data_IF_403222209226
#
_entry.id   IF_403222209226
#
_cell.length_a   1.000
_cell.length_b   1.000
_cell.length_c   1.000
_cell.angle_alpha   90.00
_cell.angle_beta   90.00
_cell.angle_gamma   90.00
#
_symmetry.space_group_name_H-M   'P 1'
#
loop_
_entity.id
_entity.type
_entity.pdbx_description
1 polymer ?
#
# COMPACT_ATOMS: atom_id res chain seq x y z
N UNK A 1 22.06 10.57 1.89
CA UNK A 1 21.49 10.52 3.04
C UNK A 1 19.83 10.65 2.61
N UNK A 2 18.70 9.37 1.75
CA UNK A 2 17.66 10.12 1.57
C UNK A 2 17.22 10.13 3.16
N UNK A 3 16.27 11.08 3.73
CA UNK A 3 15.43 11.00 4.51
C UNK A 3 14.33 9.53 4.07
N UNK A 4 13.33 9.72 5.54
CA UNK A 4 12.07 8.55 5.46
C UNK A 4 11.47 9.01 3.82
N UNK A 5 11.56 8.07 3.01
CA UNK A 5 10.35 8.68 1.46
C UNK A 5 8.90 8.75 2.29
N UNK A 6 8.76 9.50 1.88
CA UNK A 6 7.02 9.42 2.25
C UNK A 6 6.05 8.58 1.03
N UNK A 7 4.98 8.32 1.50
CA UNK A 7 4.25 7.00 1.39
C UNK A 7 3.88 7.49 -0.43
N UNK A 8 3.68 8.52 -0.45
CA UNK A 8 3.42 9.36 -1.83
C UNK A 8 4.73 9.32 -2.75
N UNK A 9 5.51 9.71 -2.18
CA UNK A 9 6.93 9.55 -3.05
C UNK A 9 7.25 7.96 -3.72
N UNK A 10 6.85 7.05 -2.40
CA UNK A 10 7.20 6.09 -2.61
C UNK A 10 6.03 5.23 -3.60
N UNK A 11 5.09 5.44 -3.38
CA UNK A 11 4.01 4.70 -4.54
C UNK A 11 4.07 5.23 -5.71
N UNK A 12 4.86 7.04 -6.11
CA UNK A 12 4.90 7.23 -7.21
C UNK A 12 5.87 6.55 -7.90
N UNK A 13 7.31 6.17 -7.23
CA UNK A 13 8.84 5.75 -7.69
C UNK A 13 8.28 4.42 -8.00
N UNK A 14 6.79 3.81 -7.52
CA UNK A 14 6.23 2.10 -7.88
C UNK A 14 5.81 2.20 -9.24
N UNK A 15 4.74 3.12 -9.28
CA UNK A 15 4.14 3.66 -10.70
C UNK A 15 5.01 3.89 -11.82
N UNK A 16 6.37 4.49 -11.54
CA UNK A 16 7.35 4.58 -12.72
C UNK A 16 8.07 3.02 -13.10
N UNK A 17 7.78 2.47 -12.24
CA UNK A 17 8.29 0.38 -12.86
C UNK A 17 7.33 0.45 -13.26
N UNK A 18 5.84 0.59 -13.40
CA UNK A 18 4.92 0.40 -14.20
C UNK A 18 5.13 0.20 -16.01
N UNK A 19 5.20 -0.46 -17.05
CA UNK A 19 5.55 0.04 -18.44
C UNK A 19 4.55 0.86 -18.62
N UNK A 20 4.69 1.50 -20.05
CA UNK A 20 4.00 2.38 -20.70
C UNK A 20 2.93 1.33 -21.80
N UNK A 21 1.52 1.45 -21.48
CA UNK A 21 0.71 0.68 -22.04
C UNK A 21 -0.07 -0.51 -20.79
N UNK A 22 0.66 -0.24 -19.97
CA UNK A 22 0.36 -2.01 -18.91
C UNK A 22 -1.20 -1.07 -18.51
N UNK A 23 -2.17 -2.64 -17.97
CA UNK A 23 -4.12 -2.10 -18.36
C UNK A 23 -3.88 -1.14 -17.31
N UNK A 24 -4.83 -0.32 -16.64
CA UNK A 24 -5.34 0.44 -16.36
C UNK A 24 -5.56 0.05 -14.47
N UNK A 25 -6.09 -1.22 -14.32
CA UNK A 25 -5.71 -1.87 -13.61
C UNK A 25 -4.56 -1.55 -12.91
N UNK A 26 -3.58 -2.26 -13.17
CA UNK A 26 -2.04 -1.66 -12.61
C UNK A 26 -1.78 -0.59 -11.99
N UNK A 27 -2.20 0.53 -12.41
CA UNK A 27 -2.41 2.18 -11.72
C UNK A 27 -3.43 2.49 -10.91
N UNK A 28 -4.55 1.61 -10.33
CA UNK A 28 -5.68 1.76 -9.65
C UNK A 28 -5.49 1.40 -8.41
N UNK A 29 -4.57 0.40 -8.02
CA UNK A 29 -4.84 -0.22 -6.67
C UNK A 29 -3.52 0.65 -6.10
N UNK A 30 -2.52 1.31 -6.97
CA UNK A 30 -1.33 1.97 -6.20
C UNK A 30 -2.19 3.05 -5.30
N UNK A 31 -3.05 4.22 -6.66
CA UNK A 31 -4.06 5.03 -6.12
C UNK A 31 -5.08 5.01 -5.10
N UNK A 32 -5.53 3.91 -5.15
CA UNK A 32 -6.42 3.42 -4.19
C UNK A 32 -5.65 3.26 -2.26
N UNK A 33 -4.74 2.87 -2.63
CA UNK A 33 -4.10 2.83 -1.53
C UNK A 33 -2.94 4.13 -1.10
N UNK A 34 -3.26 5.12 -1.66
CA UNK A 34 -3.19 6.25 -1.36
C UNK A 34 -4.09 6.91 -0.80
N UNK A 35 -5.07 6.91 -1.33
CA UNK A 35 -6.68 7.78 -0.96
C UNK A 35 -7.01 7.19 0.35
N UNK A 36 -7.05 5.41 0.52
CA UNK A 36 -7.23 4.88 1.75
C UNK A 36 -6.28 5.81 2.75
N UNK A 37 -4.66 5.42 2.88
CA UNK A 37 -3.87 5.93 3.55
C UNK A 37 -3.98 7.93 4.06
N UNK A 38 -4.73 8.22 2.98
CA UNK A 38 -4.73 9.73 3.51
C UNK A 38 -6.21 10.00 3.94
N UNK A 39 -7.04 9.40 4.05
CA UNK A 39 -7.80 8.91 4.70
C UNK A 39 -8.03 8.72 6.57
N UNK A 40 -7.09 7.37 6.52
CA UNK A 40 -6.53 6.67 7.53
C UNK A 40 -6.29 7.46 8.48
N UNK A 41 -4.84 8.60 8.00
CA UNK A 41 -4.40 9.44 8.54
C UNK A 41 -4.76 10.99 8.26
N UNK A 42 -5.67 11.03 8.00
CA UNK A 42 -7.02 12.39 8.01
C UNK A 42 -6.88 12.87 9.69
N UNK A 43 -6.05 13.84 9.85
CA UNK A 43 -6.62 15.07 11.18
C UNK A 43 -7.10 15.98 10.76
N UNK A 44 -8.35 15.96 11.81
CA UNK A 44 -9.62 17.35 11.28
C UNK A 44 -8.44 18.46 12.14
N UNK A 45 -7.48 18.32 13.07
CA UNK A 45 -7.43 19.25 13.61
C UNK A 45 -5.77 19.75 13.05
N UNK A 46 -5.47 19.02 12.13
CA UNK A 46 -3.95 19.16 11.67
C UNK A 46 -3.70 18.78 10.07
N UNK A 47 -3.76 20.03 9.43
CA UNK A 47 -3.55 20.05 8.28
C UNK A 47 -2.05 19.51 8.02
N UNK A 48 -1.69 18.51 7.19
CA UNK A 48 -1.08 17.93 6.54
C UNK A 48 0.47 17.22 7.20
N UNK A 49 0.65 16.46 8.25
CA UNK A 49 1.59 15.64 8.01
C UNK A 49 1.54 14.94 7.45
N UNK A 50 2.94 14.38 6.71
CA UNK A 50 3.08 13.62 5.47
C UNK A 50 3.33 12.54 6.30
N UNK A 51 2.17 11.42 5.85
CA UNK A 51 2.47 10.24 5.93
C UNK A 51 3.75 9.30 5.29
N UNK A 52 4.51 8.98 6.30
CA UNK A 52 5.76 7.90 5.81
C UNK A 52 4.88 6.78 5.60
N UNK A 53 5.98 5.66 4.69
CA UNK A 53 6.14 4.54 4.65
C UNK A 53 6.30 3.94 5.86
N UNK A 54 7.21 4.47 6.67
CA UNK A 54 7.01 3.45 8.10
C UNK A 54 5.71 3.47 8.78
N UNK A 55 4.63 4.44 8.87
CA UNK A 55 3.64 4.61 9.29
C UNK A 55 2.26 3.41 9.24
N UNK A 56 2.91 2.50 7.89
CA UNK A 56 2.16 1.12 7.13
C UNK A 56 2.65 -0.19 8.00
N UNK A 57 1.94 -0.35 9.17
CA UNK A 57 2.03 -1.98 9.47
C UNK A 57 1.58 -2.45 8.77
N UNK A 58 0.95 -3.41 9.93
CA UNK A 58 0.29 -5.05 9.26
C UNK A 58 -0.77 -4.37 9.34
N UNK A 59 -1.32 -3.49 10.54
CA UNK A 59 -2.86 -3.47 10.94
C UNK A 59 -3.34 -2.36 9.52
N UNK A 60 -2.94 -1.63 9.04
CA UNK A 60 -2.78 -0.89 7.83
C UNK A 60 -3.04 -1.68 6.64
N UNK A 61 -2.24 -2.64 6.71
CA UNK A 61 -2.58 -3.10 4.93
C UNK A 61 -3.50 -3.74 5.60
N UNK A 62 -4.09 -4.68 6.57
CA UNK A 62 -5.45 -5.45 6.74
C UNK A 62 -6.71 -4.30 6.49
N UNK A 63 -6.86 -3.55 7.11
CA UNK A 63 -7.48 -2.32 6.97
C UNK A 63 -7.80 -2.29 5.76
N UNK A 64 -6.62 -1.76 4.65
CA UNK A 64 -7.13 -1.80 3.48
C UNK A 64 -7.40 -2.75 2.60
N UNK A 65 -6.89 -4.05 2.94
CA UNK A 65 -7.54 -5.34 1.65
C UNK A 65 -8.73 -5.79 2.44
N UNK A 66 -9.13 -5.88 3.85
CA UNK A 66 -10.19 -6.31 4.28
C UNK A 66 -11.26 -5.86 4.54
N UNK A 67 -11.20 -4.52 4.57
CA UNK A 67 -11.77 -3.25 4.71
C UNK A 67 -12.65 -2.75 4.37
N UNK A 68 -11.13 -1.53 3.85
CA UNK A 68 -11.54 -0.48 2.36
C UNK A 68 -11.87 -1.14 1.23
N UNK A 69 -11.06 -1.94 0.57
CA UNK A 69 -11.42 -2.12 -0.37
C UNK A 69 -12.89 -3.41 -0.42
N UNK A 70 -13.52 -4.50 0.51
CA UNK A 70 -14.30 -4.89 0.47
C UNK A 70 -16.03 -4.02 0.51
N UNK A 71 -15.47 -2.77 1.36
CA UNK A 71 -16.45 -1.43 1.58
C UNK A 71 -17.16 -0.70 0.03
N UNK A 72 -15.54 0.13 -0.29
CA UNK A 72 -15.71 0.47 -1.30
C UNK A 72 -16.30 0.17 -2.75
N UNK A 73 -15.90 -1.29 -2.92
CA UNK A 73 -16.26 -1.76 -4.07
C UNK A 73 -16.82 -3.51 -3.55
N UNK A 74 -17.78 -3.08 -2.92
CA UNK A 74 -18.64 -4.70 -2.82
C UNK A 74 -19.39 -5.23 -4.24
N UNK A 75 -19.30 -4.90 -5.12
CA UNK A 75 -19.92 -5.31 -6.56
C UNK A 75 -18.57 -6.11 -7.06
N UNK A 76 -17.50 -5.57 -6.39
CA UNK A 76 -15.94 -6.26 -7.28
C UNK A 76 -15.99 -7.47 -6.79
N UNK A 77 -16.43 -8.59 -6.75
CA UNK A 77 -15.89 -9.97 -6.44
C UNK A 77 -14.28 -10.02 -6.55
N UNK A 78 -13.79 -10.10 -7.28
CA UNK A 78 -12.45 -9.75 -7.49
C UNK A 78 -11.10 -8.64 -7.14
N UNK A 79 -11.85 -7.73 -6.11
CA UNK A 79 -11.14 -6.10 -5.96
C UNK A 79 -10.00 -6.71 -4.68
N UNK A 80 -10.49 -7.93 -3.59
CA UNK A 80 -8.96 -8.22 -3.17
C UNK A 80 -8.24 -8.77 -3.36
N UNK A 81 -8.61 -9.62 -4.47
CA UNK A 81 -7.49 -10.28 -5.35
C UNK A 81 -6.49 -9.72 -6.02
N UNK A 82 -7.01 -8.54 -6.56
CA UNK A 82 -6.38 -7.60 -7.00
C UNK A 82 -5.47 -6.62 -5.60
N UNK A 83 -6.18 -6.26 -4.54
CA UNK A 83 -4.81 -5.64 -3.72
C UNK A 83 -4.25 -6.52 -3.23
N UNK A 84 -4.10 -8.17 -3.05
CA UNK A 84 -3.03 -8.63 -3.14
C UNK A 84 -2.20 -9.39 -4.36
N UNK A 85 -2.19 -8.85 -5.14
CA UNK A 85 -1.70 -8.50 -6.25
C UNK A 85 -1.31 -7.17 -6.36
N UNK A 86 -1.33 -6.67 -6.13
CA UNK A 86 -0.32 -5.22 -6.13
C UNK A 86 0.48 -5.67 -4.74
N UNK A 87 0.06 -5.43 -3.48
CA UNK A 87 0.50 -5.66 -2.21
C UNK A 87 1.45 -6.72 -2.43
N UNK A 88 1.29 -7.95 -3.21
CA UNK A 88 2.80 -8.72 -3.28
C UNK A 88 3.85 -7.65 -4.53
N UNK A 89 3.19 -6.87 -5.57
CA UNK A 89 4.41 -6.30 -6.30
C UNK A 89 5.24 -5.14 -5.47
N UNK A 90 4.43 -4.53 -4.65
CA UNK A 90 4.59 -3.27 -4.19
C UNK A 90 5.79 -4.02 -3.00
N UNK A 91 5.51 -4.69 -2.06
CA UNK A 91 6.70 -5.43 -1.33
C UNK A 91 8.20 -5.91 -2.10
N UNK A 92 7.54 -6.40 -3.11
CA UNK A 92 9.06 -6.57 -3.99
C UNK A 92 9.73 -5.73 -4.48
N UNK A 93 8.76 -4.34 -4.78
CA UNK A 93 9.48 -2.80 -5.24
C UNK A 93 10.44 -2.54 -3.74
N UNK A 94 9.65 -2.41 -2.67
CA UNK A 94 10.40 -2.07 -1.36
C UNK A 94 11.31 -2.47 -0.79
N UNK A 95 11.48 -3.82 -0.95
CA UNK A 95 12.84 -4.87 -0.74
C UNK A 95 13.79 -4.33 -1.64
N UNK A 96 13.53 -3.51 -3.17
CA UNK A 96 14.85 -3.17 -3.84
C UNK A 96 15.35 -1.64 -3.81
N UNK A 97 14.40 -1.04 -3.37
CA UNK A 97 14.44 0.41 -3.33
C UNK A 97 14.27 1.21 -1.92
N UNK A 98 13.22 0.83 -0.74
CA UNK A 98 12.94 1.15 0.19
C UNK A 98 12.80 0.01 1.46
N UNK A 99 14.18 -0.02 2.10
CA UNK A 99 14.10 -1.42 3.17
C UNK A 99 13.76 -1.02 4.54
N UNK A 100 12.37 -2.22 4.39
CA UNK A 100 11.60 -1.41 5.92
C UNK A 100 12.72 -1.85 7.17
N UNK A 101 11.86 -1.40 8.32
CA UNK A 101 12.25 -1.75 9.29
C UNK A 101 12.25 -2.85 9.70
N UNK A 102 13.35 -3.56 10.87
CA UNK A 102 12.98 -5.16 10.71
C UNK A 102 11.07 -5.36 11.70
N UNK A 103 10.87 -4.30 12.36
CA UNK A 103 9.42 -4.52 12.96
C UNK A 103 8.50 -4.57 12.19
N UNK A 104 8.81 -3.53 11.51
CA UNK A 104 7.36 -3.35 10.14
C UNK A 104 7.58 -4.80 9.23
N UNK A 105 8.59 -5.11 8.81
CA UNK A 105 9.16 -6.28 8.13
C UNK A 105 8.78 -7.52 8.87
N UNK A 106 8.55 -7.41 10.17
CA UNK A 106 7.84 -9.04 11.13
C UNK A 106 6.28 -9.15 10.55
N UNK A 107 5.44 -7.83 11.15
CA UNK A 107 4.16 -7.20 11.22
C UNK A 107 3.98 -7.30 9.31
N UNK A 108 4.73 -7.20 8.60
CA UNK A 108 3.76 -7.59 7.48
C UNK A 108 4.12 -8.81 6.87
N UNK A 109 5.09 -9.52 7.69
CA UNK A 109 5.23 -10.97 7.25
C UNK A 109 4.13 -11.95 7.84
N UNK A 110 3.70 -11.54 9.16
CA UNK A 110 2.58 -11.96 9.42
C UNK A 110 1.52 -11.86 8.63
N UNK A 111 1.28 -10.32 8.46
CA UNK A 111 0.17 -9.98 7.15
C UNK A 111 -0.27 -10.31 6.56
N UNK A 112 1.19 -10.91 5.24
CA UNK A 112 0.98 -11.55 4.03
C UNK A 112 0.83 -13.07 4.11
N UNK A 113 1.19 -13.69 5.14
CA UNK A 113 1.34 -15.46 5.68
C UNK A 113 -0.51 -15.34 6.12
N UNK A 114 -1.38 -14.68 6.81
CA UNK A 114 -2.70 -14.65 7.25
C UNK A 114 -3.17 -14.47 6.17
N UNK A 115 -2.86 -13.48 5.24
CA UNK A 115 -3.98 -13.44 3.80
C UNK A 115 -3.60 -13.56 2.64
N UNK A 116 -2.59 -14.95 2.93
CA UNK A 116 -2.35 -15.94 1.74
C UNK A 116 -1.41 -15.47 0.72
N UNK A 117 -1.12 -14.39 0.88
CA UNK A 117 -0.03 -13.70 -0.28
C UNK A 117 1.13 -13.88 -0.47
N UNK A 118 1.69 -15.28 -1.34
CA UNK A 118 2.86 -15.55 -1.81
C UNK A 118 3.48 -15.11 -2.79
#
# INVERSE_FOLDING_TARGET
>A
MSGPSSLEETVRSFLETIPEGAPSSEKEMPSLFLEFSELLFENPEHTSEKILLSDLGGFELDEFLNFYLEDMFPDDSKIREKGKTFLKKFRKFLDKKFPLKKEQEEEWKEFFKENEIR
#
